data_IF_552405577678
#
_entry.id   IF_552405577678
#
_cell.length_a   1.000
_cell.length_b   1.000
_cell.length_c   1.000
_cell.angle_alpha   90.00
_cell.angle_beta   90.00
_cell.angle_gamma   90.00
#
_symmetry.space_group_name_H-M   'P 1'
#
loop_
_entity.id
_entity.type
_entity.pdbx_description
1 polymer ?
#
# COMPACT_ATOMS: atom_id res chain seq x y z
N UNK A 1 17.96 14.46 1.13
CA UNK A 1 16.59 14.65 0.03
C UNK A 1 16.32 12.96 0.22
N UNK A 2 14.78 12.94 0.52
CA UNK A 2 13.92 11.55 0.25
C UNK A 2 14.22 11.39 -1.04
N UNK A 3 14.96 10.30 -1.95
CA UNK A 3 14.88 10.02 -2.93
C UNK A 3 13.24 9.12 -3.49
N UNK A 4 12.82 9.52 -4.55
CA UNK A 4 11.77 8.81 -5.36
C UNK A 4 11.92 7.61 -5.45
N UNK A 5 13.21 7.16 -5.31
CA UNK A 5 13.51 6.11 -5.45
C UNK A 5 12.79 5.02 -4.48
N UNK A 6 12.48 5.59 -3.19
CA UNK A 6 12.04 4.63 -2.56
C UNK A 6 10.98 4.12 -2.29
N UNK A 7 9.69 4.73 -2.88
CA UNK A 7 8.73 3.65 -3.33
C UNK A 7 8.65 2.75 -4.41
N UNK A 8 9.54 3.06 -5.67
CA UNK A 8 10.00 1.95 -6.92
C UNK A 8 10.44 0.61 -5.63
N UNK A 9 11.52 0.80 -4.53
CA UNK A 9 11.98 0.34 -4.25
C UNK A 9 11.26 -0.67 -2.90
N UNK A 10 10.04 -0.16 -2.47
CA UNK A 10 9.25 -1.05 -1.74
C UNK A 10 7.95 -1.65 -2.60
N UNK A 11 8.11 -0.99 -3.85
CA UNK A 11 6.61 -2.13 -4.90
C UNK A 11 7.91 -3.31 -5.18
N UNK A 12 8.87 -2.99 -6.22
CA UNK A 12 9.49 -4.37 -6.07
C UNK A 12 10.06 -5.21 -5.28
N UNK A 13 9.89 -4.54 -3.76
CA UNK A 13 9.92 -5.61 -2.57
C UNK A 13 8.63 -6.11 -2.37
N UNK A 14 7.47 -5.66 -2.43
CA UNK A 14 5.96 -6.11 -2.21
C UNK A 14 5.62 -7.31 -3.50
N UNK A 15 5.98 -6.93 -4.82
CA UNK A 15 5.82 -7.85 -5.89
C UNK A 15 7.00 -9.00 -5.39
N UNK A 16 8.64 -9.19 -4.91
CA UNK A 16 8.94 -10.36 -4.38
C UNK A 16 8.49 -10.63 -3.00
N UNK A 17 7.77 -10.47 -2.39
CA UNK A 17 6.97 -10.60 -1.26
C UNK A 17 5.36 -11.68 -1.74
N UNK A 18 4.98 -11.23 -2.53
CA UNK A 18 3.92 -11.89 -3.40
C UNK A 18 4.15 -13.15 -4.41
N UNK A 19 5.46 -12.84 -4.80
CA UNK A 19 5.93 -14.23 -5.46
C UNK A 19 7.03 -15.22 -5.01
N UNK A 20 7.59 -14.38 -3.99
CA UNK A 20 8.96 -15.00 -3.03
C UNK A 20 8.24 -15.23 -1.77
N UNK A 21 7.43 -15.64 -0.99
CA UNK A 21 6.50 -15.07 0.02
C UNK A 21 7.44 -15.70 0.95
N UNK A 22 8.01 -14.63 2.17
CA UNK A 22 8.84 -15.05 3.20
C UNK A 22 7.58 -15.32 4.81
N UNK A 23 7.97 -15.53 5.99
CA UNK A 23 7.13 -15.04 7.00
C UNK A 23 7.39 -13.62 7.46
N UNK A 24 6.89 -13.10 6.56
CA UNK A 24 6.58 -11.73 6.92
C UNK A 24 5.06 -11.26 7.11
N UNK A 25 4.80 -10.26 7.39
CA UNK A 25 2.83 -9.12 7.62
C UNK A 25 2.71 -9.27 6.22
N UNK A 26 3.42 -8.53 5.29
CA UNK A 26 2.47 -8.62 3.68
C UNK A 26 2.31 -9.87 3.55
N UNK A 27 3.49 -11.17 3.72
CA UNK A 27 3.19 -12.17 2.75
C UNK A 27 2.45 -13.19 3.23
N UNK A 28 2.12 -12.69 4.85
CA UNK A 28 0.24 -13.37 5.01
C UNK A 28 -0.61 -12.65 5.11
N UNK A 29 -0.75 -11.55 4.51
CA UNK A 29 -1.91 -10.93 4.11
C UNK A 29 -2.31 -11.73 2.83
N UNK A 30 -1.49 -11.93 2.24
CA UNK A 30 -1.29 -11.54 0.58
C UNK A 30 -1.78 -13.87 0.13
N UNK A 31 -1.33 -14.54 1.33
CA UNK A 31 -0.93 -15.84 1.17
C UNK A 31 -2.30 -16.23 2.12
N UNK A 32 -3.42 -15.53 2.75
CA UNK A 32 -4.64 -15.97 3.53
C UNK A 32 -5.08 -16.69 2.64
N UNK A 33 -5.86 -18.31 2.53
CA UNK A 33 -6.29 -18.72 2.52
C UNK A 33 -8.06 -18.98 2.71
N UNK A 34 -8.08 -18.63 4.23
CA UNK A 34 -9.38 -18.47 5.33
C UNK A 34 -10.50 -17.65 4.70
N UNK A 35 -9.81 -16.44 4.51
CA UNK A 35 -10.19 -15.48 3.95
C UNK A 35 -9.78 -15.09 2.35
N UNK A 36 -10.17 -14.43 1.28
CA UNK A 36 -10.03 -13.81 0.49
C UNK A 36 -8.88 -12.86 0.96
N UNK A 37 -7.65 -13.16 0.23
CA UNK A 37 -6.50 -12.20 0.72
C UNK A 37 -6.77 -10.70 0.39
N UNK A 38 -7.40 -10.62 -1.14
CA UNK A 38 -7.88 -9.06 -1.11
C UNK A 38 -9.22 -8.25 0.00
N UNK A 39 -10.00 -9.19 0.22
CA UNK A 39 -11.03 -8.91 1.50
C UNK A 39 -9.97 -7.73 2.71
N UNK A 40 -8.42 -9.04 2.96
CA UNK A 40 -8.11 -8.19 4.12
C UNK A 40 -7.47 -6.89 4.00
N UNK A 41 -6.74 -6.83 2.42
CA UNK A 41 -6.07 -5.76 1.99
C UNK A 41 -7.34 -4.93 2.50
N UNK A 42 -8.22 -4.68 1.51
CA UNK A 42 -9.18 -4.06 1.86
C UNK A 42 -9.82 -3.43 2.98
N UNK A 43 -9.88 -4.25 4.07
CA UNK A 43 -10.24 -4.19 5.59
C UNK A 43 -9.00 -3.14 5.96
N UNK A 44 -8.18 -3.42 5.46
CA UNK A 44 -6.92 -2.68 5.80
C UNK A 44 -7.20 -1.01 5.44
N UNK A 45 -7.20 -0.57 4.13
CA UNK A 45 -7.28 0.09 3.68
C UNK A 45 -8.32 0.96 4.35
N UNK A 46 -9.68 0.03 4.48
CA UNK A 46 -11.16 0.81 5.09
C UNK A 46 -10.24 1.35 6.47
N UNK A 47 -9.87 0.91 7.12
CA UNK A 47 -8.69 1.19 8.64
C UNK A 47 -8.26 2.63 8.35
N UNK A 48 -7.20 2.49 7.58
CA UNK A 48 -5.80 3.17 7.37
C UNK A 48 -6.73 5.12 6.84
N UNK A 49 -7.65 4.59 6.26
CA UNK A 49 -8.47 5.69 5.91
C UNK A 49 -9.34 6.38 6.36
N UNK A 50 -9.98 5.43 8.08
CA UNK A 50 -10.39 6.03 8.94
C UNK A 50 -9.39 6.71 9.65
N UNK A 51 -8.52 5.91 9.77
CA UNK A 51 -7.25 6.88 10.81
C UNK A 51 -7.03 8.36 10.25
N UNK A 52 -6.53 7.99 9.21
CA UNK A 52 -6.27 9.94 8.29
C UNK A 52 -7.17 10.85 8.64
N UNK A 53 -8.43 10.07 8.61
CA UNK A 53 -9.59 11.15 8.74
C UNK A 53 -9.27 11.68 10.15
N UNK A 54 -9.23 11.11 10.94
CA UNK A 54 -9.56 11.08 12.91
C UNK A 54 -7.81 12.06 13.33
N UNK A 55 -6.71 11.48 12.84
CA UNK A 55 -5.29 12.32 12.53
C UNK A 55 -5.60 13.52 12.18
N UNK A 56 -6.46 13.61 11.27
CA UNK A 56 -6.12 15.08 10.42
C UNK A 56 -7.26 16.28 11.26
N UNK A 57 -8.20 15.83 12.11
CA UNK A 57 -9.33 16.50 12.95
C UNK A 57 -8.54 16.30 14.04
N UNK A 58 -7.92 15.53 14.70
CA UNK A 58 -7.29 15.60 16.07
C UNK A 58 -5.92 16.03 16.43
N UNK A 59 -5.28 16.61 15.20
CA UNK A 59 -3.81 17.23 15.38
C UNK A 59 -2.85 15.72 15.62
N UNK A 60 -2.59 15.15 15.04
CA UNK A 60 -2.33 13.27 15.48
C UNK A 60 -1.29 13.14 14.85
N UNK A 61 -0.72 12.44 14.53
CA UNK A 61 0.30 12.03 13.51
C UNK A 61 0.19 11.66 12.02
N UNK A 62 -0.92 12.72 11.26
CA UNK A 62 -1.25 12.26 9.94
C UNK A 62 -0.35 11.85 8.87
N UNK A 63 1.12 12.22 9.23
CA UNK A 63 1.82 11.45 7.96
C UNK A 63 1.98 9.92 8.37
N UNK A 64 2.04 8.97 9.39
CA UNK A 64 2.23 8.19 9.86
C UNK A 64 1.19 7.26 9.35
N UNK A 65 -0.12 7.77 9.65
CA UNK A 65 -1.24 7.33 9.05
C UNK A 65 -1.80 7.15 7.62
N UNK A 66 -1.28 8.44 7.01
CA UNK A 66 -1.17 8.84 5.66
C UNK A 66 0.25 7.15 4.27
N UNK A 67 1.26 7.04 5.57
CA UNK A 67 1.78 6.14 4.52
C UNK A 67 1.24 5.19 5.03
N UNK A 68 0.47 4.20 6.08
CA UNK A 68 -0.23 3.28 5.98
C UNK A 68 -0.82 3.14 5.26
N UNK A 69 -1.75 4.11 4.96
CA UNK A 69 -3.10 3.90 3.85
C UNK A 69 -2.72 3.72 2.21
N UNK A 70 -1.18 4.87 2.27
CA UNK A 70 -0.79 4.77 0.59
C UNK A 70 0.12 2.81 0.58
N UNK A 71 0.89 2.77 1.81
CA UNK A 71 1.48 1.39 1.87
C UNK A 71 0.22 -0.07 1.44
N UNK A 72 -0.75 0.25 1.74
CA UNK A 72 -2.11 -0.71 1.73
C UNK A 72 -2.76 -0.51 -0.10
N UNK A 73 -2.28 0.47 -0.14
CA UNK A 73 -2.87 1.41 -1.49
C UNK A 73 -1.60 0.14 -2.39
N UNK A 74 -0.94 0.37 -2.13
CA UNK A 74 0.81 -0.17 -3.29
C UNK A 74 0.44 -1.45 -2.54
N UNK A 75 0.34 -2.30 -1.42
CA UNK A 75 0.01 -3.96 -1.61
C UNK A 75 -0.83 -4.43 -2.06
N UNK A 76 -2.35 -3.75 -2.53
CA UNK A 76 -3.39 -3.90 -3.26
C UNK A 76 -3.04 -3.83 -4.70
N UNK A 77 -2.37 -2.91 -5.31
CA UNK A 77 -1.84 -2.89 -6.74
C UNK A 77 -0.62 -4.11 -7.18
N UNK A 78 0.26 -4.36 -6.23
CA UNK A 78 0.87 -5.66 -6.78
C UNK A 78 -0.02 -6.99 -6.18
N UNK A 79 -0.81 -7.05 -5.69
CA UNK A 79 -1.61 -8.18 -5.20
C UNK A 79 -2.67 -8.45 -7.19
N UNK A 80 -2.99 -7.18 -7.27
CA UNK A 80 -3.87 -7.50 -8.49
C UNK A 80 -3.09 -7.29 -9.51
N UNK A 81 -1.90 -7.29 -9.44
CA UNK A 81 -0.84 -7.34 -10.71
C UNK A 81 -0.44 -6.20 -11.50
N UNK A 82 -0.85 -4.82 -11.03
CA UNK A 82 -0.38 -3.88 -12.08
C UNK A 82 0.97 -3.05 -11.63
N UNK A 83 1.22 -2.67 -12.47
CA UNK A 83 2.71 -2.34 -12.91
C UNK A 83 2.50 -0.48 -12.54
N UNK A 84 3.61 -0.59 -11.42
CA UNK A 84 3.77 0.70 -10.80
C UNK A 84 4.28 1.90 -11.81
N UNK A 85 4.23 1.93 -12.78
CA UNK A 85 4.45 2.40 -14.37
C UNK A 85 3.23 3.39 -14.39
N UNK A 86 1.89 2.56 -14.42
CA UNK A 86 0.49 2.55 -14.70
C UNK A 86 0.57 3.77 -13.45
N UNK A 87 0.34 3.43 -12.49
CA UNK A 87 -0.37 4.34 -11.00
C UNK A 87 0.94 5.93 -11.55
N UNK A 88 1.99 5.76 -11.92
CA UNK A 88 3.12 6.99 -12.35
C UNK A 88 2.00 7.56 -13.03
N UNK A 89 1.81 6.98 -14.35
CA UNK A 89 1.46 7.65 -15.10
C UNK A 89 0.19 8.58 -15.06
N UNK A 90 -0.75 7.64 -14.21
CA UNK A 90 -1.73 8.39 -13.46
C UNK A 90 -1.31 9.63 -12.82
N UNK A 91 -0.56 9.56 -11.94
CA UNK A 91 0.22 10.82 -11.66
C UNK A 91 0.63 11.78 -12.03
N UNK A 92 1.37 11.69 -13.19
CA UNK A 92 1.74 13.01 -14.45
C UNK A 92 0.40 13.14 -15.03
N UNK A 93 -0.67 12.80 -15.10
CA UNK A 93 -1.95 13.19 -15.51
C UNK A 93 -2.61 14.10 -14.92
N UNK A 94 -2.08 14.07 -13.71
CA UNK A 94 -2.85 15.40 -12.20
C UNK A 94 -1.56 15.88 -12.33
N UNK A 95 -0.62 16.17 -12.76
CA UNK A 95 0.06 17.30 -12.63
C UNK A 95 0.37 18.59 -14.35
N UNK A 96 -0.41 18.62 -14.38
CA UNK A 96 -0.97 19.41 -15.48
C UNK A 96 -2.56 20.00 -15.46
#
# INVERSE_FOLDING_TARGET
MVDEKIIRDIYELLENRRDNPINSYTSKIMKDSNKKAEDKILEKIGEEATEVIIASKNNENLVEESVDLIFHNLLLLVYKQIPLDDLLKEFEKRNK
#
